data_IF_908577007765
#
_entry.id   IF_908577007765
#
_cell.length_a   1.000
_cell.length_b   1.000
_cell.length_c   1.000
_cell.angle_alpha   90.00
_cell.angle_beta   90.00
_cell.angle_gamma   90.00
#
_symmetry.space_group_name_H-M   'P 1'
#
loop_
_entity.id
_entity.type
_entity.pdbx_description
1 polymer ?
#
# COMPACT_ATOMS: atom_id res chain seq x y z
N UNK A 1 -6.88 8.92 26.31
CA UNK A 1 -7.75 8.28 25.38
C UNK A 1 -7.14 8.27 24.24
N UNK A 2 -6.44 6.92 23.70
CA UNK A 2 -6.55 6.61 22.21
C UNK A 2 -7.41 6.16 21.41
N UNK A 3 -7.64 6.36 20.54
CA UNK A 3 -8.47 5.87 19.43
C UNK A 3 -8.03 5.60 18.18
N UNK A 4 -8.40 4.92 17.04
CA UNK A 4 -8.04 4.33 16.28
C UNK A 4 -8.95 4.75 14.98
N UNK A 5 -8.50 5.48 14.27
CA UNK A 5 -9.45 6.30 12.59
C UNK A 5 -8.71 5.49 11.65
N UNK A 6 -9.75 4.68 10.68
CA UNK A 6 -9.26 4.42 9.34
C UNK A 6 -9.94 5.24 8.30
N UNK A 7 -9.18 5.09 7.26
CA UNK A 7 -9.49 5.33 5.99
C UNK A 7 -9.15 4.38 5.05
N UNK A 8 -10.29 4.16 4.33
CA UNK A 8 -10.59 2.98 2.87
C UNK A 8 -9.48 4.46 1.48
N UNK A 9 -8.98 3.70 1.15
CA UNK A 9 -8.39 3.96 -0.40
C UNK A 9 -8.94 2.58 -1.29
N UNK A 10 -8.82 2.90 -2.76
CA UNK A 10 -8.71 1.68 -3.78
C UNK A 10 -7.86 2.33 -5.04
N UNK A 11 -6.89 1.43 -5.74
CA UNK A 11 -6.39 1.93 -7.08
C UNK A 11 -6.49 0.52 -7.76
N UNK A 12 -6.48 0.69 -8.77
CA UNK A 12 -6.69 -0.30 -9.86
C UNK A 12 -5.12 -0.08 -10.66
N UNK A 13 -4.58 -1.42 -10.48
CA UNK A 13 -2.81 -1.40 -10.80
C UNK A 13 -2.41 -2.92 -11.37
N UNK A 14 -1.86 -3.07 -12.05
CA UNK A 14 -1.26 -3.86 -12.75
C UNK A 14 0.16 -4.37 -12.90
N UNK A 15 0.52 -5.55 -12.21
CA UNK A 15 2.14 -6.13 -12.18
C UNK A 15 2.08 -7.91 -12.15
N UNK A 16 3.66 -7.53 -12.56
CA UNK A 16 4.42 -9.07 -12.75
C UNK A 16 5.03 -9.36 -11.52
N UNK A 17 5.15 -10.35 -10.73
CA UNK A 17 6.04 -10.98 -9.79
C UNK A 17 7.03 -11.96 -10.83
N UNK A 18 8.28 -11.19 -10.70
CA UNK A 18 9.21 -11.84 -11.47
C UNK A 18 10.60 -11.19 -10.71
N UNK A 19 12.00 -12.40 -10.83
CA UNK A 19 12.89 -12.10 -9.79
C UNK A 19 13.90 -12.49 -11.63
N UNK A 20 14.40 -11.33 -11.84
CA UNK A 20 15.28 -11.49 -13.38
C UNK A 20 16.52 -11.94 -12.97
N UNK A 21 17.12 -12.50 -11.78
CA UNK A 21 18.30 -13.26 -11.23
C UNK A 21 17.71 -14.88 -11.48
N UNK A 22 16.77 -14.94 -11.60
CA UNK A 22 16.43 -16.14 -11.81
C UNK A 22 15.83 -16.48 -13.41
N UNK A 23 16.10 -17.86 -13.93
CA UNK A 23 15.72 -18.69 -14.88
C UNK A 23 14.36 -18.38 -14.98
N UNK A 24 14.08 -18.37 -16.29
CA UNK A 24 12.20 -18.04 -16.76
C UNK A 24 11.67 -19.36 -16.18
N UNK A 25 12.18 -20.59 -16.24
CA UNK A 25 11.42 -21.93 -15.69
C UNK A 25 11.28 -21.30 -13.95
N UNK A 26 12.27 -21.56 -13.23
CA UNK A 26 12.47 -21.05 -11.87
C UNK A 26 11.04 -19.90 -11.42
N UNK A 27 11.06 -18.64 -12.00
CA UNK A 27 10.37 -17.91 -12.27
C UNK A 27 8.40 -18.29 -12.41
N UNK A 28 8.40 -19.69 -13.40
CA UNK A 28 7.24 -20.27 -13.71
C UNK A 28 6.77 -21.19 -12.40
N UNK A 29 7.89 -21.83 -12.03
CA UNK A 29 8.12 -22.91 -10.93
C UNK A 29 7.13 -21.65 -9.53
N UNK A 30 8.13 -20.98 -8.93
CA UNK A 30 7.89 -20.17 -7.53
C UNK A 30 6.58 -19.15 -8.01
N UNK A 31 6.18 -18.47 -9.11
CA UNK A 31 5.06 -17.72 -8.86
C UNK A 31 3.92 -17.71 -10.15
N UNK A 32 4.01 -18.83 -10.79
CA UNK A 32 3.15 -19.46 -11.86
C UNK A 32 2.23 -18.39 -12.32
N UNK A 33 0.92 -18.45 -12.55
CA UNK A 33 -0.02 -17.25 -13.47
C UNK A 33 0.52 -16.11 -12.72
N UNK A 34 1.69 -15.42 -12.11
CA UNK A 34 1.69 -14.15 -11.39
C UNK A 34 2.90 -14.01 -12.07
N UNK A 35 3.51 -14.50 -13.04
CA UNK A 35 4.84 -14.52 -14.11
C UNK A 35 4.18 -14.23 -15.07
N UNK A 36 3.12 -14.05 -14.85
CA UNK A 36 2.92 -13.55 -17.10
C UNK A 36 3.23 -12.41 -17.54
N UNK A 37 4.43 -12.92 -18.44
CA UNK A 37 4.77 -11.87 -19.26
C UNK A 37 3.46 -10.31 -19.91
N UNK A 38 2.62 -10.42 -19.89
CA UNK A 38 1.61 -9.75 -20.05
C UNK A 38 0.69 -9.02 -19.34
N UNK A 39 1.33 -9.15 -17.82
CA UNK A 39 0.91 -8.78 -17.07
C UNK A 39 -0.73 -9.60 -15.80
N UNK A 40 -0.80 -8.92 -15.08
CA UNK A 40 -2.30 -9.34 -14.85
C UNK A 40 -2.56 -7.79 -13.15
N UNK A 41 -3.64 -7.77 -13.72
CA UNK A 41 -4.05 -6.50 -12.39
C UNK A 41 -5.18 -6.76 -11.28
N UNK A 42 -5.26 -6.02 -10.20
CA UNK A 42 -6.41 -6.06 -8.77
C UNK A 42 -6.82 -4.89 -8.66
N UNK A 43 -8.11 -4.81 -8.09
CA UNK A 43 -8.35 -3.87 -7.25
C UNK A 43 -7.69 -3.64 -5.97
N UNK A 44 -6.95 -2.86 -5.41
CA UNK A 44 -6.70 -3.25 -4.53
C UNK A 44 -7.44 -2.41 -3.50
N UNK A 45 -7.63 -2.98 -2.46
CA UNK A 45 -7.70 -1.78 -1.30
C UNK A 45 -7.03 -1.37 -0.26
N UNK A 46 -6.64 -0.51 0.02
CA UNK A 46 -5.89 -0.14 1.52
C UNK A 46 -6.65 0.72 2.10
N UNK A 47 -6.26 0.38 3.57
CA UNK A 47 -6.59 1.07 4.77
C UNK A 47 -5.71 1.15 5.59
N UNK A 48 -5.50 2.58 5.61
CA UNK A 48 -4.82 3.18 6.93
C UNK A 48 -5.69 3.36 7.76
N UNK A 49 -4.73 2.45 9.09
CA UNK A 49 -5.19 2.62 10.32
C UNK A 49 -4.27 3.40 11.19
N UNK A 50 -4.60 4.82 12.08
CA UNK A 50 -4.11 5.54 12.39
C UNK A 50 -4.61 5.55 14.23
N UNK A 51 -3.56 5.68 14.57
CA UNK A 51 -3.78 5.80 16.28
C UNK A 51 -3.15 6.96 16.91
N UNK A 52 -4.17 7.55 17.61
CA UNK A 52 -3.53 8.80 18.35
C UNK A 52 -4.14 9.24 19.45
N UNK A 53 -3.83 10.29 20.24
CA UNK A 53 -5.17 10.91 21.39
C UNK A 53 -5.90 11.62 20.74
N UNK A 54 -7.05 11.47 21.26
CA UNK A 54 -8.62 12.39 21.21
C UNK A 54 -7.70 13.63 21.54
N UNK A 55 -7.94 14.76 21.12
CA UNK A 55 -7.85 16.14 21.34
C UNK A 55 -9.36 17.23 21.84
N UNK A 56 -9.43 16.85 23.11
CA UNK A 56 -10.66 17.41 23.40
C UNK A 56 -11.06 18.99 23.19
N UNK A 57 -10.39 19.75 22.68
CA UNK A 57 -11.16 20.37 21.67
C UNK A 57 -11.75 20.75 20.48
N UNK A 58 -10.95 19.67 19.67
CA UNK A 58 -11.52 19.34 17.73
C UNK A 58 -12.71 18.09 18.72
N UNK A 59 -12.58 17.62 19.16
CA UNK A 59 -13.13 15.75 19.35
C UNK A 59 -12.23 15.05 17.92
N UNK A 60 -11.14 14.94 17.49
CA UNK A 60 -10.80 14.39 16.75
C UNK A 60 -9.17 13.85 17.46
N UNK A 61 -9.24 12.87 16.80
CA UNK A 61 -8.11 12.10 16.82
C UNK A 61 -6.94 13.17 16.21
N UNK A 62 -7.80 12.68 14.47
CA UNK A 62 -6.71 13.11 12.94
C UNK A 62 -7.95 13.91 12.32
N UNK A 63 -7.99 15.19 11.62
CA UNK A 63 -8.83 15.48 10.40
C UNK A 63 -8.56 14.42 9.65
N UNK A 64 -10.03 13.79 9.35
CA UNK A 64 -10.06 13.32 8.08
C UNK A 64 -9.84 13.53 6.72
N UNK A 65 -10.03 14.90 6.78
CA UNK A 65 -9.72 15.69 5.18
C UNK A 65 -8.18 15.76 5.00
N UNK A 66 -7.25 15.87 6.07
CA UNK A 66 -5.89 15.67 6.19
C UNK A 66 -5.47 14.17 5.96
N UNK A 67 -6.32 13.36 6.01
CA UNK A 67 -6.06 11.52 5.90
C UNK A 67 -6.48 11.76 4.47
N UNK A 68 -7.30 12.08 4.43
CA UNK A 68 -8.19 11.87 3.04
C UNK A 68 -6.82 12.11 1.79
N UNK A 69 -6.65 13.93 1.99
CA UNK A 69 -5.80 14.50 0.66
C UNK A 69 -4.60 13.40 0.92
N UNK A 70 -3.59 13.15 2.20
CA UNK A 70 -2.37 12.17 2.08
C UNK A 70 -2.53 11.66 1.24
N UNK A 71 -3.61 10.00 1.56
CA UNK A 71 -3.92 8.94 0.73
C UNK A 71 -4.09 8.85 -0.73
N UNK A 72 -4.97 10.21 -0.76
CA UNK A 72 -4.87 10.78 -2.34
C UNK A 72 -4.21 11.08 -3.01
N UNK A 73 -3.27 11.82 -2.40
CA UNK A 73 -1.76 12.12 -3.35
C UNK A 73 -1.08 11.20 -3.37
N UNK A 74 -0.63 10.59 -2.02
CA UNK A 74 0.96 9.75 -2.01
C UNK A 74 0.03 8.20 -2.81
N UNK A 75 -1.11 7.85 -2.52
CA UNK A 75 -1.71 6.50 -2.79
C UNK A 75 -2.39 6.52 -4.10
N UNK A 76 -3.88 7.09 -4.09
CA UNK A 76 -4.52 6.94 -4.97
C UNK A 76 -4.13 7.50 -6.74
N UNK A 77 -3.31 8.82 -6.56
CA UNK A 77 -2.41 9.31 -7.97
C UNK A 77 -1.52 8.40 -8.25
N UNK A 78 -0.85 7.84 -7.33
CA UNK A 78 0.95 7.73 -7.67
C UNK A 78 0.56 6.18 -8.60
N UNK A 79 -0.45 5.23 -7.72
CA UNK A 79 -0.51 3.72 -8.31
C UNK A 79 -2.01 3.26 -9.25
N UNK A 80 -3.02 4.42 -9.12
CA UNK A 80 -4.29 3.91 -9.74
C UNK A 80 -4.10 4.52 -11.21
N UNK A 81 -4.54 2.92 -12.29
CA UNK A 81 -3.89 2.89 -13.52
C UNK A 81 -2.97 2.46 -14.11
N UNK A 82 -1.96 2.22 -13.31
CA UNK A 82 -0.72 2.22 -13.35
C UNK A 82 -0.21 0.99 -13.57
N UNK A 83 0.85 0.79 -13.94
CA UNK A 83 1.36 -0.90 -13.92
C UNK A 83 2.97 -0.47 -12.84
N UNK A 84 2.71 -1.52 -12.20
CA UNK A 84 3.79 -0.99 -10.58
C UNK A 84 5.04 -1.39 -10.82
N UNK A 85 5.62 -2.26 -12.20
CA UNK A 85 6.75 -2.92 -12.40
C UNK A 85 7.09 -1.64 -13.23
N UNK A 86 6.70 -0.76 -14.26
CA UNK A 86 6.81 -0.22 -15.18
C UNK A 86 6.46 1.71 -14.37
N UNK A 87 5.48 1.83 -14.53
CA UNK A 87 5.07 3.30 -14.04
C UNK A 87 5.02 3.76 -12.77
N UNK A 88 5.60 3.18 -11.66
CA UNK A 88 5.95 3.21 -10.10
C UNK A 88 7.03 3.46 -9.76
N UNK A 89 7.41 4.88 -10.08
CA UNK A 89 9.27 5.32 -9.12
C UNK A 89 9.21 4.54 -8.37
N UNK A 90 8.71 4.81 -7.14
CA UNK A 90 8.88 3.85 -5.52
C UNK A 90 8.68 2.35 -5.69
N UNK A 91 8.15 1.86 -6.57
CA UNK A 91 8.56 0.23 -6.38
C UNK A 91 9.47 -0.25 -7.43
N UNK A 92 10.18 0.81 -8.06
CA UNK A 92 11.58 0.44 -8.82
C UNK A 92 12.63 -0.46 -8.24
N UNK A 93 13.07 -1.45 -8.45
CA UNK A 93 13.83 -2.22 -8.11
C UNK A 93 13.25 -3.70 -7.16
N UNK A 94 12.00 -3.12 -6.52
CA UNK A 94 10.97 -4.34 -6.25
C UNK A 94 10.27 -4.87 -6.74
N UNK A 95 9.92 -6.46 -6.20
CA UNK A 95 9.00 -7.02 -7.05
C UNK A 95 7.43 -6.89 -6.06
N UNK A 96 6.46 -6.47 -7.10
CA UNK A 96 5.55 -5.68 -6.26
C UNK A 96 4.82 -6.77 -5.93
N UNK A 97 4.57 -7.62 -4.61
CA UNK A 97 3.74 -8.00 -4.05
C UNK A 97 3.22 -6.97 -3.28
N UNK A 98 2.15 -7.69 -2.87
CA UNK A 98 1.37 -7.32 -1.81
C UNK A 98 2.13 -6.28 -0.53
N UNK A 99 3.24 -7.58 0.29
CA UNK A 99 3.99 -7.16 1.03
C UNK A 99 4.77 -6.06 0.53
N UNK A 100 5.32 -6.10 -0.78
CA UNK A 100 6.27 -5.09 -0.67
C UNK A 100 5.33 -3.45 -1.25
N UNK A 101 4.39 -3.73 -1.72
CA UNK A 101 3.51 -2.60 -1.94
C UNK A 101 2.84 -2.22 -0.84
N UNK A 102 2.61 -2.74 0.30
CA UNK A 102 2.10 -2.38 1.57
C UNK A 102 3.18 -1.13 2.35
N UNK A 103 4.95 -2.26 2.62
CA UNK A 103 5.73 -1.50 3.15
C UNK A 103 6.07 0.30 2.18
N UNK A 104 5.70 0.61 1.05
CA UNK A 104 5.81 1.16 0.03
C UNK A 104 4.59 2.27 0.57
N UNK A 105 3.54 1.84 0.62
CA UNK A 105 2.75 2.63 1.01
C UNK A 105 2.63 3.52 2.16
N UNK A 106 2.93 2.53 3.27
CA UNK A 106 3.32 3.14 4.45
C UNK A 106 4.38 3.73 4.55
N UNK A 107 5.40 3.75 4.07
CA UNK A 107 6.21 5.19 3.98
C UNK A 107 6.23 6.34 3.16
N UNK A 108 5.10 5.87 2.07
CA UNK A 108 4.99 7.18 1.93
C UNK A 108 4.11 8.14 2.13
N UNK A 109 2.98 7.47 3.30
CA UNK A 109 1.95 7.88 4.14
C UNK A 109 2.89 8.33 5.57
N UNK A 110 3.60 7.84 5.97
CA UNK A 110 4.27 7.84 6.96
C UNK A 110 5.08 9.42 7.19
N UNK A 111 5.64 9.59 5.64
CA UNK A 111 6.40 11.03 5.47
C UNK A 111 5.34 12.36 5.94
N UNK A 112 4.46 12.36 5.54
CA UNK A 112 3.26 13.59 5.64
C UNK A 112 2.46 13.18 6.96
N UNK A 113 2.12 11.91 7.66
CA UNK A 113 1.88 11.86 9.29
C UNK A 113 2.85 12.89 10.04
N UNK A 114 2.05 13.32 11.04
CA UNK A 114 3.21 14.05 12.25
C UNK A 114 3.28 12.71 13.12
N UNK A 115 4.11 12.32 13.42
CA UNK A 115 5.15 11.74 14.18
C UNK A 115 4.40 11.35 15.60
N UNK A 116 3.41 12.23 16.36
CA UNK A 116 2.69 11.56 17.28
C UNK A 116 1.71 10.53 16.81
N UNK A 117 1.14 10.24 15.57
CA UNK A 117 0.51 8.92 15.17
C UNK A 117 1.33 8.30 15.23
N UNK A 118 0.22 7.01 15.50
CA UNK A 118 0.50 5.67 15.25
C UNK A 118 0.37 5.24 13.40
N UNK A 119 0.65 4.47 12.85
CA UNK A 119 0.48 4.08 12.00
C UNK A 119 0.32 2.73 11.26
N UNK A 120 -0.52 2.15 10.94
CA UNK A 120 -0.77 0.61 10.28
C UNK A 120 -1.33 0.64 8.99
N UNK A 121 -0.78 0.16 8.12
CA UNK A 121 -1.79 0.02 6.27
C UNK A 121 -1.81 -1.43 6.36
N UNK A 122 -3.09 -1.73 5.66
CA UNK A 122 -3.57 -3.19 5.59
C UNK A 122 -4.29 -2.88 3.89
N UNK A 123 -3.31 -3.77 3.29
CA UNK A 123 -3.48 -3.87 1.78
C UNK A 123 -3.76 -5.04 1.54
N UNK A 124 -5.20 -5.12 0.43
CA UNK A 124 -5.80 -6.15 0.01
C UNK A 124 -5.57 -6.07 -1.09
N UNK A 125 -4.99 -7.24 -1.63
CA UNK A 125 -5.08 -7.18 -3.22
C UNK A 125 -5.97 -8.05 -3.62
N UNK A 126 -6.86 -9.02 -3.17
CA UNK A 126 -7.78 -9.28 -3.49
C UNK A 126 -8.95 -9.53 -1.72
N UNK A 127 -10.31 -9.75 -2.02
CA UNK A 127 -11.21 -9.41 -1.06
C UNK A 127 -10.28 -10.70 -0.48
N UNK A 128 -10.18 -11.83 -0.32
CA UNK A 128 -9.30 -12.86 0.53
C UNK A 128 -7.83 -12.56 0.93
N UNK A 129 -6.95 -12.37 0.12
CA UNK A 129 -5.70 -12.32 0.42
C UNK A 129 -5.13 -10.58 0.95
N UNK A 130 -4.68 -10.34 2.06
CA UNK A 130 -4.31 -9.38 2.60
C UNK A 130 -3.36 -9.30 3.31
N UNK A 131 -2.45 -8.08 3.74
CA UNK A 131 -1.13 -7.85 4.62
C UNK A 131 -1.32 -6.64 5.27
N UNK A 132 -0.63 -6.82 6.35
CA UNK A 132 -0.32 -5.92 6.85
C UNK A 132 0.95 -5.14 6.90
N UNK A 133 1.24 -3.89 8.10
CA UNK A 133 2.42 -3.28 8.11
C UNK A 133 2.29 -2.03 8.62
N UNK A 134 2.79 -2.23 9.84
CA UNK A 134 2.73 -1.02 10.80
C UNK A 134 4.26 -0.25 11.36
N UNK A 135 5.39 -0.97 10.30
CA UNK A 135 6.61 -0.01 10.31
C UNK A 135 7.72 -0.99 11.22
N UNK A 136 7.10 -2.06 11.66
CA UNK A 136 7.77 -2.93 12.91
C UNK A 136 8.04 -3.97 12.31
N UNK A 137 9.61 -3.92 12.35
CA UNK A 137 10.27 -4.97 11.83
C UNK A 137 10.31 -6.33 12.88
#
# INVERSE_FOLDING_TARGET
MKLKVYRKAHFNAAHRLHNPDWTQEKNDEVFGKCNNPNWHGHNYVLTAEVTGELDPATGYVIDIKILKEIIQEEIEERFDHRNLNLDVEEMKGLNPTAENIAVVCWNLIRKRLEPKYELKIRLHETERNFVEYDGNI
#
